data_IF_750486573932
#
_entry.id   IF_750486573932
#
_cell.length_a   1.000
_cell.length_b   1.000
_cell.length_c   1.000
_cell.angle_alpha   90.00
_cell.angle_beta   90.00
_cell.angle_gamma   90.00
#
_symmetry.space_group_name_H-M   'P 1'
#
loop_
_entity.id
_entity.type
_entity.pdbx_description
1 polymer ?
#
# COMPACT_ATOMS: atom_id res chain seq x y z
N UNK A 1 -7.49 -24.44 -4.63
CA UNK A 1 -6.18 -23.27 -5.25
C UNK A 1 -6.95 -22.06 -4.84
N UNK A 2 -5.94 -21.46 -3.31
CA UNK A 2 -6.12 -19.90 -3.26
C UNK A 2 -5.78 -19.19 -3.58
N UNK A 3 -6.32 -18.16 -4.77
CA UNK A 3 -5.83 -17.53 -5.34
C UNK A 3 -5.41 -16.06 -4.82
N UNK A 4 -4.74 -16.21 -4.50
CA UNK A 4 -4.17 -14.51 -3.53
C UNK A 4 -3.69 -13.95 -4.87
N UNK A 5 -4.72 -12.65 -5.19
CA UNK A 5 -4.75 -11.88 -5.97
C UNK A 5 -3.14 -10.79 -6.04
N UNK A 6 -2.45 -11.84 -7.45
CA UNK A 6 -1.18 -11.47 -7.57
C UNK A 6 -1.20 -9.74 -7.55
N UNK A 7 -0.77 -8.92 -7.31
CA UNK A 7 -0.99 -7.51 -7.28
C UNK A 7 0.36 -7.47 -8.45
N UNK A 8 -0.29 -7.20 -9.69
CA UNK A 8 0.72 -6.57 -10.87
C UNK A 8 1.39 -4.96 -10.32
N UNK A 9 2.76 -4.77 -9.71
CA UNK A 9 2.93 -3.58 -9.75
C UNK A 9 3.84 -2.84 -11.34
N UNK A 10 3.56 -3.74 -12.31
CA UNK A 10 3.72 -3.43 -13.73
C UNK A 10 3.67 -1.94 -14.32
N UNK A 11 4.72 -1.31 -14.73
CA UNK A 11 4.57 0.06 -14.88
C UNK A 11 4.19 1.24 -14.23
N UNK A 12 4.63 0.92 -12.77
CA UNK A 12 4.97 2.15 -11.67
C UNK A 12 6.65 2.31 -11.43
N UNK A 13 7.10 3.99 -11.33
CA UNK A 13 7.97 4.61 -11.28
C UNK A 13 8.90 3.98 -10.27
N UNK A 14 7.72 3.53 -8.92
CA UNK A 14 8.24 3.39 -7.66
C UNK A 14 8.74 1.20 -7.67
N UNK A 15 9.60 1.26 -7.01
CA UNK A 15 9.81 -0.57 -6.87
C UNK A 15 8.42 -1.26 -6.07
N UNK A 16 7.92 -2.20 -6.43
CA UNK A 16 6.77 -3.14 -5.81
C UNK A 16 6.57 -2.80 -4.41
N UNK A 17 7.93 -2.92 -3.82
CA UNK A 17 7.85 -3.44 -2.26
C UNK A 17 7.60 -1.73 -1.32
N UNK A 18 7.92 -0.77 -2.63
CA UNK A 18 7.25 0.68 -1.64
C UNK A 18 5.92 0.83 -1.63
N UNK A 19 5.35 0.76 -3.24
CA UNK A 19 3.90 0.96 -3.18
C UNK A 19 3.28 -0.41 -1.87
N UNK A 20 3.48 -1.53 -1.99
CA UNK A 20 3.12 -2.49 -1.24
C UNK A 20 3.47 -1.67 0.95
N UNK A 21 4.19 -1.41 0.82
CA UNK A 21 4.29 -0.70 2.43
C UNK A 21 3.34 0.61 2.56
N UNK A 22 3.50 1.56 1.41
CA UNK A 22 2.69 2.47 1.66
C UNK A 22 1.18 2.32 1.40
N UNK A 23 0.58 0.97 1.05
CA UNK A 23 -0.69 0.85 1.12
C UNK A 23 -0.88 -0.22 2.14
N UNK A 24 0.21 -0.39 2.92
CA UNK A 24 0.04 -1.37 3.95
C UNK A 24 -0.05 -0.26 5.48
N UNK A 25 0.76 0.54 5.86
CA UNK A 25 0.90 1.73 6.65
C UNK A 25 -0.52 2.60 6.58
N UNK A 26 -1.17 2.28 5.63
CA UNK A 26 -2.03 3.02 5.29
C UNK A 26 -3.71 2.44 5.80
N UNK A 27 -3.76 1.29 5.20
CA UNK A 27 -4.69 -0.19 5.66
C UNK A 27 -4.56 -0.37 6.77
N UNK A 28 -2.99 -0.38 7.13
CA UNK A 28 -3.08 -1.43 8.87
C UNK A 28 -3.04 -0.23 9.94
N UNK A 29 -2.94 0.88 9.75
CA UNK A 29 -2.72 2.02 11.05
C UNK A 29 -3.62 2.71 10.91
N UNK A 30 -4.59 3.80 11.41
CA UNK A 30 -5.40 4.80 11.11
C UNK A 30 -4.35 6.29 10.81
N UNK A 31 -3.17 5.94 9.74
CA UNK A 31 -2.47 7.32 9.52
C UNK A 31 -3.16 8.61 8.62
N UNK A 32 -3.06 9.20 8.60
CA UNK A 32 -3.19 10.28 7.42
C UNK A 32 -2.15 10.39 6.23
N UNK A 33 -3.00 10.25 5.01
CA UNK A 33 -1.79 9.89 3.64
C UNK A 33 -0.59 11.01 4.25
N UNK A 34 -0.68 11.83 4.42
CA UNK A 34 0.36 13.11 4.85
C UNK A 34 1.03 12.83 5.88
N UNK A 35 0.94 11.83 6.40
CA UNK A 35 1.75 11.19 7.49
C UNK A 35 2.41 10.26 6.59
N UNK A 36 1.97 9.46 5.63
CA UNK A 36 2.44 8.32 5.43
C UNK A 36 3.69 8.74 4.11
N UNK A 37 3.32 9.77 3.53
CA UNK A 37 4.03 10.75 2.82
C UNK A 37 5.00 11.12 3.19
N UNK A 38 5.27 11.97 4.84
CA UNK A 38 6.51 12.15 5.50
C UNK A 38 7.52 10.61 5.50
N UNK A 39 6.60 9.93 6.03
CA UNK A 39 7.41 8.80 6.38
C UNK A 39 8.57 8.49 5.44
N UNK A 40 7.75 8.49 3.94
CA UNK A 40 8.70 7.63 2.85
C UNK A 40 9.62 8.62 2.69
N UNK A 41 9.07 10.40 2.96
CA UNK A 41 10.30 11.21 2.77
C UNK A 41 11.50 10.73 3.21
N UNK A 42 11.15 10.94 5.14
CA UNK A 42 12.05 10.71 5.78
C UNK A 42 13.03 9.10 5.27
N UNK A 43 12.71 8.34 4.85
CA UNK A 43 13.46 7.08 3.92
C UNK A 43 14.11 7.69 2.85
N UNK A 44 14.26 9.19 2.15
CA UNK A 44 14.75 9.59 1.02
C UNK A 44 13.79 9.09 -0.06
N UNK A 45 12.40 8.92 -0.40
CA UNK A 45 11.05 8.37 -1.15
C UNK A 45 10.28 9.39 -1.13
N UNK A 46 10.81 10.54 -2.26
CA UNK A 46 9.79 11.23 -2.79
C UNK A 46 8.56 10.95 -3.34
N UNK A 47 7.29 10.76 -2.85
CA UNK A 47 6.11 10.31 -3.08
C UNK A 47 4.87 11.34 -2.93
N UNK A 48 4.35 11.90 -3.18
CA UNK A 48 3.20 12.81 -3.01
C UNK A 48 2.07 11.78 -2.93
N UNK A 49 1.06 12.64 -1.65
CA UNK A 49 0.12 11.92 -0.96
C UNK A 49 -0.73 11.46 -1.77
N UNK A 50 -0.95 12.09 -3.03
CA UNK A 50 -1.86 11.82 -3.84
C UNK A 50 -2.04 10.38 -4.94
N UNK A 51 -0.27 9.87 -4.91
CA UNK A 51 0.03 8.83 -5.44
C UNK A 51 -0.25 7.64 -4.37
N UNK A 52 0.00 7.77 -3.05
CA UNK A 52 -0.69 6.89 -1.71
C UNK A 52 -2.07 6.75 -2.46
N UNK A 53 -2.73 7.97 -2.75
CA UNK A 53 -3.84 7.89 -2.53
C UNK A 53 -4.43 6.79 -4.08
N UNK A 54 -3.68 7.39 -5.21
CA UNK A 54 -3.69 6.15 -6.26
C UNK A 54 -3.36 4.78 -5.97
N UNK A 55 -2.96 4.39 -5.25
CA UNK A 55 -2.04 2.71 -4.89
C UNK A 55 -3.30 2.40 -3.87
N UNK A 56 -3.83 2.61 -2.76
CA UNK A 56 -4.86 2.53 -2.11
C UNK A 56 -6.17 2.18 -2.63
N UNK A 57 -6.37 3.27 -3.67
CA UNK A 57 -7.59 2.49 -4.08
C UNK A 57 -7.51 1.69 -5.34
N UNK A 58 -6.23 1.79 -6.42
CA UNK A 58 -5.80 0.50 -6.76
C UNK A 58 -5.81 -0.96 -6.17
N UNK A 59 -5.22 -0.83 -5.19
CA UNK A 59 -4.61 -2.31 -4.68
C UNK A 59 -5.44 -2.47 -2.79
N UNK A 60 -5.97 -1.00 -2.90
CA UNK A 60 -6.48 -1.38 -1.14
C UNK A 60 -7.35 -2.80 -1.15
N UNK A 61 -8.17 -2.88 -2.29
CA UNK A 61 -9.11 -3.88 -2.00
C UNK A 61 -8.62 -5.50 -2.03
N UNK A 62 -7.49 -5.77 -2.44
CA UNK A 62 -6.59 -6.99 -2.93
C UNK A 62 -5.76 -6.59 -1.43
N UNK A 63 -5.33 -5.69 -0.47
CA UNK A 63 -4.85 -5.62 0.49
C UNK A 63 -5.75 -5.75 1.76
N UNK A 64 -7.17 -4.97 1.58
CA UNK A 64 -8.18 -5.47 2.85
C UNK A 64 -8.61 -6.74 2.68
N UNK A 65 -8.40 -7.66 1.56
CA UNK A 65 -8.87 -8.82 1.32
C UNK A 65 -7.39 -10.03 1.90
N UNK A 66 -6.67 -9.59 1.94
CA UNK A 66 -5.16 -10.18 2.59
C UNK A 66 -5.65 -10.19 3.90
N UNK A 67 -5.67 -8.99 4.48
CA UNK A 67 -5.73 -8.28 5.84
C UNK A 67 -6.93 -8.88 6.63
N UNK A 68 -8.16 -9.38 6.21
CA UNK A 68 -9.90 -10.02 6.37
C UNK A 68 -9.06 -11.57 6.91
N UNK A 69 -8.46 -11.97 5.56
CA UNK A 69 -7.91 -13.70 5.56
C UNK A 69 -6.92 -13.95 6.94
N UNK A 70 -6.62 -12.98 7.32
CA UNK A 70 -5.42 -12.96 8.29
C UNK A 70 -5.95 -13.11 9.55
N UNK A 71 -6.86 -13.02 9.76
CA UNK A 71 -7.87 -12.83 10.94
C UNK A 71 -7.39 -14.55 11.89
N UNK A 72 -6.98 -14.92 13.08
CA UNK A 72 -6.71 -15.91 13.43
C UNK A 72 -8.11 -16.71 13.76
N UNK A 73 -8.86 -17.49 13.84
CA UNK A 73 -9.73 -18.57 13.99
C UNK A 73 -8.91 -18.71 15.74
#
# INVERSE_FOLDING_TARGET
MMSTPTISYKNHRFPPHIIAHAVWLYFRFPLSLRLVEEMLLERGIVVSYETIRRWGRKFGAAYAKRLRRKTPS
#
